data_IF_530382838370
#
_entry.id   IF_530382838370
#
_cell.length_a   1.000
_cell.length_b   1.000
_cell.length_c   1.000
_cell.angle_alpha   90.00
_cell.angle_beta   90.00
_cell.angle_gamma   90.00
#
_symmetry.space_group_name_H-M   'P 1'
#
loop_
_entity.id
_entity.type
_entity.pdbx_description
1 polymer ?
#
# COMPACT_ATOMS: atom_id res chain seq x y z
N UNK A 1 25.49 13.21 -2.00
CA UNK A 1 25.62 12.85 -0.17
C UNK A 1 26.96 13.01 0.27
N UNK A 2 26.75 13.87 1.27
CA UNK A 2 27.74 14.51 2.09
C UNK A 2 27.82 13.17 2.96
N UNK A 3 28.89 12.32 3.46
CA UNK A 3 28.80 10.75 4.02
C UNK A 3 28.75 11.34 5.49
N UNK A 4 29.46 11.95 6.23
CA UNK A 4 29.69 12.49 7.86
C UNK A 4 28.21 13.16 8.61
N UNK A 5 27.79 14.33 8.25
CA UNK A 5 27.14 14.64 9.32
C UNK A 5 25.76 14.33 8.73
N UNK A 6 25.06 13.98 7.61
CA UNK A 6 23.90 12.82 7.80
C UNK A 6 23.79 11.64 8.50
N UNK A 7 25.63 10.71 8.90
CA UNK A 7 25.20 9.80 9.31
C UNK A 7 25.59 9.68 11.01
N UNK A 8 26.24 10.99 11.35
CA UNK A 8 26.10 11.32 12.64
C UNK A 8 24.61 11.55 13.40
N UNK A 9 23.61 12.41 12.49
CA UNK A 9 22.56 12.49 12.92
C UNK A 9 21.74 11.22 12.97
N UNK A 10 21.37 10.40 11.73
CA UNK A 10 20.85 9.42 12.02
C UNK A 10 20.86 8.08 13.12
N UNK A 11 22.44 8.52 13.62
CA UNK A 11 22.99 7.72 14.51
C UNK A 11 22.26 8.31 15.75
N UNK A 12 22.75 9.43 15.96
CA UNK A 12 21.88 9.90 17.15
C UNK A 12 20.29 10.30 17.32
N UNK A 13 19.65 10.22 16.51
CA UNK A 13 18.32 10.17 15.85
C UNK A 13 17.83 8.51 16.45
N UNK A 14 18.79 6.95 15.57
CA UNK A 14 18.15 6.13 16.49
C UNK A 14 18.15 5.91 18.03
N UNK A 15 19.38 6.28 18.03
CA UNK A 15 19.54 5.92 19.67
C UNK A 15 18.75 6.49 20.48
N UNK A 16 18.49 7.85 20.26
CA UNK A 16 17.35 8.46 20.84
C UNK A 16 15.91 7.67 20.92
N UNK A 17 15.72 7.41 19.57
CA UNK A 17 14.21 6.43 19.22
C UNK A 17 14.91 4.94 20.35
N UNK A 18 15.92 4.40 20.23
CA UNK A 18 16.07 3.28 21.21
C UNK A 18 15.99 3.25 22.55
N UNK A 19 15.95 4.54 23.06
CA UNK A 19 16.20 5.21 24.27
C UNK A 19 14.73 5.22 24.93
N UNK A 20 13.84 5.87 23.59
CA UNK A 20 12.60 6.03 24.01
C UNK A 20 11.53 5.22 24.21
N UNK A 21 11.63 4.14 22.92
CA UNK A 21 11.40 2.32 22.89
C UNK A 21 11.26 1.55 24.00
N UNK A 22 12.35 1.57 24.74
CA UNK A 22 13.18 0.83 26.51
C UNK A 22 12.53 1.50 27.18
N UNK A 23 12.58 3.08 27.23
CA UNK A 23 12.08 3.66 28.57
C UNK A 23 10.36 3.40 28.84
N UNK A 24 9.31 3.60 28.05
CA UNK A 24 8.52 3.98 27.52
C UNK A 24 8.22 2.09 27.61
N UNK A 25 8.86 0.93 27.62
CA UNK A 25 8.54 -0.25 27.30
C UNK A 25 7.49 -0.59 25.81
N UNK A 26 7.99 -0.15 24.86
CA UNK A 26 7.01 -0.04 23.31
C UNK A 26 7.36 -0.82 23.13
N UNK A 27 6.42 -1.65 22.56
CA UNK A 27 6.75 -3.04 21.29
C UNK A 27 6.97 -2.07 20.06
N UNK A 28 7.83 -2.50 19.12
CA UNK A 28 8.72 -1.60 18.37
C UNK A 28 7.44 -2.57 16.56
N UNK A 29 6.59 -3.53 17.32
CA UNK A 29 6.07 -4.22 15.97
C UNK A 29 4.76 -4.31 16.35
N UNK A 30 3.86 -4.72 15.57
CA UNK A 30 2.12 -4.93 15.72
C UNK A 30 1.57 -4.66 17.58
N UNK A 31 1.04 -4.08 17.90
CA UNK A 31 0.64 -4.21 19.65
C UNK A 31 -0.97 -4.47 19.26
N UNK A 32 -1.60 -4.53 21.02
CA UNK A 32 -2.85 -4.96 20.17
C UNK A 32 -3.88 -4.11 19.84
N UNK A 33 -3.83 -3.23 18.79
CA UNK A 33 -4.29 -2.09 18.20
C UNK A 33 -3.97 -3.06 16.70
N UNK A 34 -3.12 -3.58 16.18
CA UNK A 34 -2.16 -4.11 15.31
C UNK A 34 -3.50 -5.80 15.12
N UNK A 35 -3.09 -6.41 16.30
CA UNK A 35 -4.27 -7.22 16.27
C UNK A 35 -5.75 -7.38 16.04
N UNK A 36 -6.16 -6.82 17.04
CA UNK A 36 -7.74 -5.92 16.25
C UNK A 36 -7.87 -5.71 15.14
N UNK A 37 -6.86 -4.79 14.46
CA UNK A 37 -7.15 -4.83 13.28
C UNK A 37 -6.72 -5.72 12.15
N UNK A 38 -6.21 -6.94 12.37
CA UNK A 38 -6.27 -8.00 11.84
C UNK A 38 -7.50 -8.70 11.77
N UNK A 39 -7.89 -9.03 12.94
CA UNK A 39 -9.09 -9.70 13.41
C UNK A 39 -10.39 -9.03 12.54
N UNK A 40 -10.67 -7.89 13.21
CA UNK A 40 -11.68 -6.92 12.38
C UNK A 40 -11.67 -7.37 10.71
N UNK A 41 -10.69 -6.68 9.98
CA UNK A 41 -10.59 -6.61 8.44
C UNK A 41 -10.82 -7.71 7.87
N UNK A 42 -10.07 -8.99 8.35
CA UNK A 42 -9.82 -10.26 7.82
C UNK A 42 -11.81 -10.83 7.97
N UNK A 43 -12.23 -10.68 9.23
CA UNK A 43 -13.58 -10.82 10.03
C UNK A 43 -14.49 -10.28 9.10
N UNK A 44 -14.69 -9.52 8.63
CA UNK A 44 -15.05 -8.46 8.26
C UNK A 44 -15.62 -8.78 6.66
N UNK A 45 -14.39 -9.05 5.99
CA UNK A 45 -14.21 -9.81 5.02
C UNK A 45 -15.06 -10.72 4.35
N UNK A 46 -14.65 -12.21 5.62
CA UNK A 46 -15.26 -13.41 5.18
C UNK A 46 -16.82 -13.07 5.60
N UNK A 47 -17.14 -12.21 6.50
CA UNK A 47 -18.34 -12.14 6.91
C UNK A 47 -19.45 -11.29 5.58
N UNK A 48 -18.79 -10.34 4.92
CA UNK A 48 -19.06 -9.65 3.78
C UNK A 48 -19.56 -10.62 2.26
N UNK A 49 -18.15 -11.48 2.42
CA UNK A 49 -18.05 -12.38 1.41
C UNK A 49 -19.44 -13.60 1.65
N UNK A 50 -19.24 -13.75 2.76
CA UNK A 50 -20.53 -15.14 2.79
C UNK A 50 -22.11 -14.09 3.20
N UNK A 51 -22.53 -13.18 3.33
CA UNK A 51 -23.10 -12.54 2.93
C UNK A 51 -23.57 -12.45 1.60
N UNK A 52 -22.91 -11.72 0.83
CA UNK A 52 -22.51 -12.21 -0.48
C UNK A 52 -23.14 -13.09 -1.47
N UNK A 53 -22.71 -14.27 -0.97
CA UNK A 53 -23.19 -15.99 -1.49
C UNK A 53 -24.27 -15.94 -1.48
N UNK A 54 -25.26 -15.74 -0.22
CA UNK A 54 -26.13 -15.82 -0.11
C UNK A 54 -27.47 -15.07 -0.70
N UNK A 55 -26.91 -14.04 -1.49
CA UNK A 55 -28.22 -12.99 -1.81
C UNK A 55 -28.55 -13.37 -2.64
N UNK A 56 -30.08 -12.95 -3.13
CA UNK A 56 -31.36 -13.96 -3.86
C UNK A 56 -31.58 -12.40 -5.11
N UNK A 57 -31.20 -11.04 -4.29
CA UNK A 57 -31.52 -10.17 -5.24
C UNK A 57 -30.11 -9.42 -5.72
N UNK A 58 -30.48 -8.27 -6.96
CA UNK A 58 -28.69 -7.85 -7.23
C UNK A 58 -28.60 -6.80 -6.44
N UNK A 59 -29.48 -6.53 -5.77
CA UNK A 59 -29.27 -5.49 -4.99
C UNK A 59 -28.26 -5.24 -3.75
N UNK A 60 -28.66 -6.21 -2.76
CA UNK A 60 -27.87 -6.81 -1.85
C UNK A 60 -27.06 -7.36 -2.20
N UNK A 61 -26.75 -8.33 -2.97
CA UNK A 61 -25.31 -9.11 -3.90
C UNK A 61 -24.16 -7.76 -3.57
N UNK A 62 -24.93 -6.50 -4.50
CA UNK A 62 -23.92 -5.49 -5.09
C UNK A 62 -23.28 -4.59 -3.75
N UNK A 63 -24.15 -4.54 -2.47
CA UNK A 63 -24.08 -3.88 -1.27
C UNK A 63 -23.08 -4.77 -0.76
N UNK A 64 -23.15 -6.16 -0.40
CA UNK A 64 -22.24 -7.28 0.50
C UNK A 64 -20.79 -7.31 -0.68
N UNK A 65 -21.09 -7.12 -2.08
CA UNK A 65 -19.78 -7.01 -2.97
C UNK A 65 -18.88 -5.75 -2.21
N UNK A 66 -19.56 -4.65 -2.49
CA UNK A 66 -18.98 -3.14 -2.24
C UNK A 66 -18.35 -3.44 -0.49
N UNK A 67 -19.14 -3.72 0.46
CA UNK A 67 -17.90 -3.79 1.42
C UNK A 67 -17.57 -4.94 1.59
N UNK A 68 -17.36 -5.98 0.99
CA UNK A 68 -16.40 -7.10 0.67
C UNK A 68 -14.95 -6.18 0.39
N UNK A 69 -15.03 -5.64 -0.61
CA UNK A 69 -13.89 -4.55 -1.15
C UNK A 69 -13.69 -4.04 -0.55
N UNK A 70 -14.70 -2.86 0.28
CA UNK A 70 -13.69 -1.67 0.75
C UNK A 70 -13.24 -2.43 2.11
N UNK A 71 -13.64 -3.58 3.12
CA UNK A 71 -12.93 -4.25 3.82
C UNK A 71 -11.35 -4.69 3.48
N UNK A 72 -11.20 -5.29 2.21
CA UNK A 72 -9.91 -5.70 1.59
C UNK A 72 -9.18 -4.64 1.48
N UNK A 73 -9.90 -3.74 0.97
CA UNK A 73 -8.96 -2.01 0.74
C UNK A 73 -8.24 -1.56 2.09
N UNK A 74 -9.21 -2.00 3.67
CA UNK A 74 -8.98 -1.38 4.51
C UNK A 74 -7.79 -2.86 5.15
N UNK A 75 -7.92 -3.70 4.56
CA UNK A 75 -7.02 -4.77 5.14
C UNK A 75 -5.54 -4.41 4.29
N UNK A 76 -5.59 -4.07 3.44
CA UNK A 76 -4.17 -3.67 2.36
C UNK A 76 -3.64 -2.63 3.23
N UNK A 77 -4.39 -0.90 3.48
CA UNK A 77 -3.50 -0.14 3.82
C UNK A 77 -3.61 -0.16 5.08
N UNK A 78 -4.16 -0.88 6.02
CA UNK A 78 -3.88 -1.27 7.32
C UNK A 78 -3.18 -2.27 7.77
N UNK A 79 -3.19 -3.73 7.07
CA UNK A 79 -2.11 -4.78 7.42
C UNK A 79 -0.81 -4.78 6.66
N UNK A 80 -1.36 -4.99 5.11
CA UNK A 80 -0.29 -5.59 4.47
C UNK A 80 0.31 -4.51 4.38
N UNK A 81 0.54 -2.93 4.72
CA UNK A 81 1.39 -2.47 4.40
C UNK A 81 2.51 -2.60 5.19
N UNK A 82 2.30 -2.20 6.64
CA UNK A 82 2.70 -2.35 7.94
C UNK A 82 3.53 -3.99 7.77
N UNK A 83 3.03 -4.93 7.29
CA UNK A 83 3.50 -6.16 6.87
C UNK A 83 4.69 -6.11 5.67
N UNK A 84 4.40 -5.59 4.89
CA UNK A 84 5.49 -5.48 4.34
C UNK A 84 6.98 -5.44 4.45
N UNK A 85 6.45 -3.87 5.85
CA UNK A 85 7.94 -3.48 6.08
C UNK A 85 8.32 -4.01 7.73
N UNK A 86 7.32 -5.52 7.37
CA UNK A 86 8.16 -6.35 9.16
C UNK A 86 7.54 -6.08 10.27
N UNK A 87 7.07 -5.17 10.38
CA UNK A 87 6.43 -4.50 11.17
C UNK A 87 5.26 -4.76 12.13
N UNK A 88 4.19 -5.43 11.30
CA UNK A 88 2.96 -5.94 11.73
C UNK A 88 3.12 -6.98 13.07
N UNK A 89 3.69 -7.61 13.02
CA UNK A 89 4.33 -8.30 14.64
C UNK A 89 5.28 -8.79 14.28
N UNK A 90 5.38 -9.18 15.55
CA UNK A 90 6.89 -10.09 15.58
C UNK A 90 7.74 -11.20 14.68
N UNK A 91 6.94 -11.92 14.21
CA UNK A 91 7.25 -13.31 13.37
C UNK A 91 7.37 -12.93 11.69
N UNK A 92 8.54 -12.65 11.29
CA UNK A 92 8.76 -12.53 9.55
C UNK A 92 7.75 -13.42 8.68
N UNK A 93 7.81 -14.62 9.52
CA UNK A 93 6.50 -15.84 8.38
C UNK A 93 5.32 -14.72 8.54
N UNK A 94 4.86 -14.45 9.35
CA UNK A 94 3.37 -14.35 9.69
C UNK A 94 3.78 -12.82 9.40
N UNK A 95 4.20 -12.02 9.01
CA UNK A 95 4.37 -10.85 8.07
C UNK A 95 4.32 -11.13 7.18
N UNK A 96 5.06 -12.21 6.26
CA UNK A 96 4.24 -12.39 4.95
C UNK A 96 3.63 -13.12 4.65
N UNK A 97 3.17 -13.76 5.04
CA UNK A 97 1.47 -14.24 4.93
C UNK A 97 0.41 -13.50 4.94
N UNK A 98 0.42 -12.40 6.26
CA UNK A 98 -0.62 -11.22 6.37
C UNK A 98 -0.39 -10.19 4.54
N UNK A 99 1.00 -9.86 4.99
CA UNK A 99 0.99 -9.08 2.99
C UNK A 99 0.17 -10.04 2.09
N UNK A 100 1.23 -11.39 2.20
CA UNK A 100 0.47 -11.55 0.57
C UNK A 100 -1.22 -11.81 0.45
N UNK A 101 -1.71 -12.82 1.65
CA UNK A 101 -3.35 -12.77 1.56
C UNK A 101 -3.85 -11.55 1.55
N UNK A 102 -3.30 -10.44 1.83
CA UNK A 102 -4.07 -9.02 2.23
C UNK A 102 -4.43 -8.92 0.48
N UNK A 103 -2.49 -8.25 -0.06
CA UNK A 103 -2.52 -8.50 -1.61
C UNK A 103 -3.48 -9.29 -2.55
N UNK A 104 -3.53 -10.74 -2.63
CA UNK A 104 -3.88 -11.48 -3.28
C UNK A 104 -5.86 -11.33 -3.11
N UNK A 105 -6.28 -11.21 -1.82
CA UNK A 105 -7.86 -10.74 -1.63
C UNK A 105 -7.75 -9.27 -2.89
N UNK A 106 -6.92 -8.30 -2.99
CA UNK A 106 -6.95 -7.42 -3.91
C UNK A 106 -6.81 -7.56 -5.27
N UNK A 107 -6.36 -8.82 -5.70
CA UNK A 107 -6.12 -9.51 -6.63
C UNK A 107 -5.04 -8.43 -7.64
N UNK A 108 -3.81 -8.17 -6.52
CA UNK A 108 -2.45 -7.73 -6.49
C UNK A 108 -1.51 -8.59 -6.44
N UNK A 109 -0.41 -8.66 -7.05
CA UNK A 109 0.58 -9.62 -7.03
C UNK A 109 1.56 -8.61 -5.70
N UNK A 110 1.83 -9.06 -4.75
CA UNK A 110 2.52 -9.05 -3.15
C UNK A 110 3.66 -8.65 -3.78
N UNK A 111 4.60 -9.72 -4.46
CA UNK A 111 5.72 -9.60 -5.02
C UNK A 111 6.29 -8.41 -5.80
N UNK A 112 5.27 -8.36 -6.99
CA UNK A 112 5.67 -7.07 -7.56
C UNK A 112 5.34 -5.29 -6.98
N UNK A 113 4.18 -5.46 -5.95
CA UNK A 113 4.50 -4.32 -5.14
C UNK A 113 5.39 -4.19 -4.23
N UNK A 114 5.68 -4.91 -3.67
CA UNK A 114 6.90 -5.06 -2.35
C UNK A 114 8.13 -4.64 -3.37
N UNK A 115 8.10 -5.33 -4.15
CA UNK A 115 9.47 -4.84 -5.27
C UNK A 115 9.63 -3.03 -5.41
N UNK A 116 8.41 -2.67 -5.98
CA UNK A 116 8.35 -1.42 -6.73
C UNK A 116 8.21 -0.27 -5.11
N UNK A 117 7.49 -0.80 -4.62
CA UNK A 117 7.61 -0.06 -2.78
C UNK A 117 8.69 0.08 -2.62
N UNK A 118 9.17 -0.90 -2.30
CA UNK A 118 11.08 -0.95 -1.05
C UNK A 118 11.87 -0.55 -2.32
N UNK A 119 11.91 -0.55 -3.62
CA UNK A 119 13.36 -0.63 -4.23
C UNK A 119 13.36 0.69 -4.65
N UNK A 120 11.87 1.20 -5.19
CA UNK A 120 12.11 2.23 -5.92
C UNK A 120 10.80 3.60 -4.82
N UNK A 121 10.45 3.51 -4.55
CA UNK A 121 9.61 4.41 -3.78
C UNK A 121 9.85 5.24 -2.73
N UNK A 122 10.39 3.91 -1.54
CA UNK A 122 11.11 4.47 -0.38
C UNK A 122 12.67 4.74 -0.28
N UNK A 123 13.17 4.13 -1.92
CA UNK A 123 14.52 4.97 -1.70
C UNK A 123 14.38 6.28 -2.52
N UNK A 124 13.66 7.05 -3.08
CA UNK A 124 13.72 7.87 -4.16
C UNK A 124 12.14 8.36 -3.84
N UNK A 125 11.78 8.88 -2.87
CA UNK A 125 10.43 9.18 -2.60
C UNK A 125 10.50 10.73 -3.01
N UNK A 126 10.10 10.98 -3.70
CA UNK A 126 9.71 11.98 -4.66
C UNK A 126 10.50 12.77 -5.69
N UNK A 127 11.90 11.31 -5.82
CA UNK A 127 12.73 11.69 -6.87
C UNK A 127 12.34 11.68 -8.21
N UNK A 128 12.54 12.80 -8.96
CA UNK A 128 11.75 12.54 -10.30
C UNK A 128 12.84 11.70 -11.18
N UNK A 129 11.97 10.71 -11.95
CA UNK A 129 12.77 9.81 -12.81
C UNK A 129 12.85 8.45 -12.01
N UNK A 130 13.07 8.64 -10.75
CA UNK A 130 13.28 7.54 -10.07
C UNK A 130 12.48 6.59 -9.20
N UNK A 131 11.65 7.59 -8.76
CA UNK A 131 10.19 7.38 -7.81
C UNK A 131 9.10 6.75 -8.84
N UNK A 132 8.93 5.34 -8.47
CA UNK A 132 7.79 4.84 -9.89
C UNK A 132 6.63 5.47 -9.70
N UNK A 133 5.57 6.17 -8.04
CA UNK A 133 4.80 6.56 -7.76
C UNK A 133 4.54 8.07 -8.11
N UNK A 134 5.56 9.00 -8.86
CA UNK A 134 6.12 10.10 -9.21
C UNK A 134 6.23 9.36 -10.52
N UNK A 135 5.92 8.45 -11.19
CA UNK A 135 6.89 8.15 -12.76
C UNK A 135 6.20 8.15 -13.91
N UNK A 136 5.95 9.21 -14.81
CA UNK A 136 5.19 9.39 -15.74
C UNK A 136 3.73 9.20 -16.07
N UNK A 137 2.71 9.84 -15.41
CA UNK A 137 1.42 9.53 -16.52
C UNK A 137 1.15 10.78 -16.71
N UNK A 138 1.30 10.64 -18.04
CA UNK A 138 1.06 11.77 -19.48
C UNK A 138 -0.32 12.61 -18.87
N UNK A 139 -1.05 12.05 -18.26
CA UNK A 139 -2.70 12.62 -18.24
C UNK A 139 -2.33 13.29 -16.93
N UNK A 140 -1.88 12.99 -15.62
CA UNK A 140 -2.14 14.02 -14.52
C UNK A 140 -0.51 14.36 -14.33
N UNK A 141 -0.47 16.04 -14.10
CA UNK A 141 0.96 16.63 -14.01
C UNK A 141 0.92 16.47 -12.73
N UNK A 142 2.02 15.55 -11.89
CA UNK A 142 2.31 15.88 -10.53
C UNK A 142 3.24 16.34 -10.42
N UNK A 143 4.56 16.68 -10.52
CA UNK A 143 5.66 17.78 -10.43
C UNK A 143 5.42 19.27 -11.50
N UNK A 144 6.67 20.08 -11.00
CA UNK A 144 7.21 21.05 -12.27
C UNK A 144 7.83 20.33 -12.89
N UNK A 145 8.36 19.83 -12.79
CA UNK A 145 9.05 19.27 -13.67
C UNK A 145 8.99 18.66 -15.06
N UNK A 146 7.03 17.66 -14.80
CA UNK A 146 6.66 17.56 -16.03
C UNK A 146 6.08 18.36 -16.70
N UNK A 147 6.27 17.78 -18.21
CA UNK A 147 5.81 18.78 -19.49
C UNK A 147 4.04 19.28 -19.08
N UNK A 148 4.10 20.37 -19.17
CA UNK A 148 2.50 21.26 -18.79
C UNK A 148 1.54 21.55 -20.45
N UNK A 149 0.73 20.31 -20.11
CA UNK A 149 0.01 20.50 -21.40
C UNK A 149 -1.69 20.73 -21.06
N UNK A 150 -2.56 21.61 -22.61
CA UNK A 150 -3.29 22.41 -21.59
C UNK A 150 -4.36 21.54 -21.06
N UNK A 151 -4.48 20.76 -21.08
CA UNK A 151 -5.52 19.76 -20.62
C UNK A 151 -5.18 19.54 -18.85
N UNK A 152 -4.35 19.64 -18.44
CA UNK A 152 -3.83 19.88 -17.39
C UNK A 152 -4.44 21.04 -15.72
N UNK A 153 -4.54 21.81 -16.86
CA UNK A 153 -5.76 22.72 -16.24
C UNK A 153 -7.21 22.13 -15.37
N UNK A 154 -7.87 21.52 -16.68
CA UNK A 154 -8.66 20.69 -15.91
C UNK A 154 -8.50 19.38 -15.06
N UNK A 155 -7.28 18.96 -14.78
CA UNK A 155 -7.02 17.66 -13.92
C UNK A 155 -8.29 17.34 -12.65
N UNK A 156 -7.96 18.23 -12.01
CA UNK A 156 -8.80 18.38 -10.92
C UNK A 156 -10.57 17.47 -11.21
N UNK A 157 -11.03 17.59 -12.32
CA UNK A 157 -12.09 17.44 -13.04
C UNK A 157 -11.82 15.81 -13.53
N UNK A 158 -11.26 15.35 -14.12
CA UNK A 158 -11.00 14.07 -14.20
C UNK A 158 -10.04 13.29 -13.54
N UNK A 159 -9.45 14.08 -13.08
CA UNK A 159 -8.19 13.25 -12.18
C UNK A 159 -9.11 11.36 -10.94
N UNK A 160 -9.98 11.68 -10.70
CA UNK A 160 -10.91 10.92 -10.17
C UNK A 160 -11.27 9.57 -10.84
N UNK A 161 -11.43 9.97 -12.32
CA UNK A 161 -11.67 8.68 -13.41
C UNK A 161 -10.17 8.18 -13.77
N UNK A 162 -9.16 8.84 -13.82
CA UNK A 162 -7.81 8.61 -13.86
C UNK A 162 -7.42 7.32 -12.91
N UNK A 163 -7.57 7.92 -12.11
CA UNK A 163 -7.60 6.73 -10.78
C UNK A 163 -8.49 5.82 -10.55
N UNK A 164 -10.12 5.60 -10.76
CA UNK A 164 -10.64 4.40 -10.71
C UNK A 164 -9.79 3.71 -11.88
N UNK A 165 -9.41 3.95 -13.15
CA UNK A 165 -8.67 3.32 -14.59
C UNK A 165 -7.12 2.88 -13.51
N UNK A 166 -6.20 3.66 -12.64
CA UNK A 166 -5.24 3.32 -12.62
C UNK A 166 -4.99 2.24 -11.69
N UNK A 167 -6.51 1.59 -10.68
CA UNK A 167 -6.20 0.31 -10.18
C UNK A 167 -6.46 -0.61 -11.21
N UNK A 168 -7.03 -0.82 -12.20
CA UNK A 168 -6.70 -1.91 -12.94
C UNK A 168 -5.41 -1.49 -14.14
N UNK A 169 -4.91 -0.46 -13.81
CA UNK A 169 -3.45 -0.64 -14.57
C UNK A 169 -2.63 -1.33 -13.13
N UNK A 170 -3.00 -0.95 -12.25
CA UNK A 170 -1.72 -2.08 -11.09
C UNK A 170 -1.75 -3.55 -11.24
N UNK A 171 -3.22 -3.87 -10.84
CA UNK A 171 -4.09 -5.17 -10.84
C UNK A 171 -3.11 -5.96 -12.33
N UNK A 172 -3.84 -5.35 -13.59
CA UNK A 172 -3.81 -6.41 -15.02
C UNK A 172 -1.99 -5.97 -15.11
N UNK A 173 -2.16 -4.98 -15.72
CA UNK A 173 -1.38 -4.25 -16.78
C UNK A 173 0.30 -4.50 -16.24
N UNK A 174 0.73 -4.00 -15.34
CA UNK A 174 2.09 -3.83 -14.40
C UNK A 174 2.28 -5.36 -13.84
N UNK A 175 1.45 -6.16 -13.42
CA UNK A 175 1.44 -7.62 -13.23
C UNK A 175 1.67 -8.22 -14.71
N UNK A 176 1.18 -8.48 -15.56
CA UNK A 176 1.49 -8.70 -16.75
C UNK A 176 3.11 -8.28 -17.33
N UNK A 177 3.02 -7.06 -17.31
CA UNK A 177 4.29 -6.65 -17.52
C UNK A 177 5.91 -6.81 -16.61
N UNK A 178 5.23 -7.05 -15.71
CA UNK A 178 7.06 -7.83 -15.12
C UNK A 178 6.83 -9.39 -15.05
N UNK A 179 5.71 -10.14 -15.37
CA UNK A 179 6.70 -11.29 -16.10
C UNK A 179 7.32 -11.48 -17.12
N UNK A 180 7.31 -10.04 -18.32
CA UNK A 180 8.10 -10.03 -19.47
C UNK A 180 9.34 -9.35 -18.55
N UNK A 181 9.75 -8.66 -17.97
CA UNK A 181 10.64 -7.89 -17.58
C UNK A 181 11.63 -8.53 -16.54
N UNK A 182 11.60 -9.60 -16.79
CA UNK A 182 12.52 -10.42 -15.48
C UNK A 182 13.86 -10.80 -16.40
#
# INVERSE_FOLDING_TARGET
>A
FLKDEGTVFYKELREQLDQYFDKYKIERTGNAVMRFKVVLFFGLNIVFYGLMLIQKDALSFYIFYLLGGLAVLLAVFNIAHDAAHGVACKSKFWNSILFQISFNLLGNNSYVWGRYHSESHHLYTNVEGSDIDVLNNSLIRMTEAQPLKRYHRFQHLYAPLVYLMYSMNWIVIRTILSLFNV
#
